data_IF_133933654860
#
_entry.id   IF_133933654860
#
_cell.length_a   1.000
_cell.length_b   1.000
_cell.length_c   1.000
_cell.angle_alpha   90.00
_cell.angle_beta   90.00
_cell.angle_gamma   90.00
#
_symmetry.space_group_name_H-M   'P 1'
#
loop_
_entity.id
_entity.type
_entity.pdbx_description
1 polymer ?
#
# COMPACT_ATOMS: atom_id res chain seq x y z
N UNK A 1 39.98 16.04 28.27
CA UNK A 1 41.21 15.83 27.18
C UNK A 1 41.57 14.36 26.85
N UNK A 2 40.51 13.92 25.66
CA UNK A 2 40.63 12.06 25.65
C UNK A 2 41.09 12.50 23.93
N UNK A 3 41.64 11.79 23.66
CA UNK A 3 42.09 11.62 21.68
C UNK A 3 41.06 10.86 21.20
N UNK A 4 40.25 11.35 20.27
CA UNK A 4 39.91 10.12 18.96
C UNK A 4 41.04 9.00 18.25
N UNK A 5 41.37 8.29 18.15
CA UNK A 5 41.79 7.45 17.59
C UNK A 5 41.62 7.58 16.06
N UNK A 6 42.38 8.15 15.26
CA UNK A 6 42.59 8.15 13.61
C UNK A 6 42.85 7.01 12.86
N UNK A 7 41.64 6.29 12.55
CA UNK A 7 42.14 5.17 11.37
C UNK A 7 42.34 5.82 9.93
N UNK A 8 43.04 5.25 9.82
CA UNK A 8 43.86 5.71 8.13
C UNK A 8 43.64 4.68 7.52
N UNK A 9 42.86 4.69 6.36
CA UNK A 9 42.44 3.50 5.47
C UNK A 9 43.62 3.32 4.51
N UNK A 10 43.56 1.52 4.77
CA UNK A 10 44.18 0.77 4.36
C UNK A 10 43.80 0.89 2.45
N UNK A 11 44.86 0.95 1.91
CA UNK A 11 45.08 0.77 0.17
C UNK A 11 45.46 -0.71 -0.23
N UNK A 12 44.43 -1.33 -0.06
CA UNK A 12 45.21 -2.43 -1.27
C UNK A 12 45.20 -2.32 -2.64
N UNK A 13 46.28 -2.44 -2.93
CA UNK A 13 46.59 -2.76 -4.96
C UNK A 13 46.50 -4.06 -5.26
N UNK A 14 45.48 -4.40 -5.70
CA UNK A 14 45.36 -5.58 -6.29
C UNK A 14 46.15 -5.58 -7.73
N UNK A 15 47.23 -6.26 -8.30
CA UNK A 15 47.71 -6.56 -10.12
C UNK A 15 46.66 -6.75 -10.55
N UNK A 16 45.81 -6.12 -11.06
CA UNK A 16 44.77 -6.09 -12.63
C UNK A 16 44.02 -4.40 -12.18
N UNK A 17 44.63 -3.61 -12.36
CA UNK A 17 44.41 -2.01 -12.53
C UNK A 17 42.48 -2.16 -13.26
N UNK A 18 41.71 -2.51 -12.19
CA UNK A 18 40.64 -2.46 -12.09
C UNK A 18 40.14 -1.68 -10.77
N UNK A 19 40.66 -0.26 -10.63
CA UNK A 19 40.37 0.81 -9.86
C UNK A 19 38.97 1.08 -10.24
N UNK A 20 38.29 0.97 -9.26
CA UNK A 20 36.84 2.10 -9.33
C UNK A 20 35.35 1.77 -8.54
N UNK A 21 34.71 0.66 -8.96
CA UNK A 21 33.50 0.76 -9.08
C UNK A 21 32.72 0.00 -7.70
N UNK A 22 33.81 -0.84 -6.98
CA UNK A 22 33.32 -1.40 -5.42
C UNK A 22 33.16 -0.28 -4.64
N UNK A 23 34.07 0.82 -4.34
CA UNK A 23 34.31 1.56 -3.68
C UNK A 23 33.08 2.64 -3.54
N UNK A 24 32.74 2.70 -4.48
CA UNK A 24 31.43 3.63 -4.81
C UNK A 24 30.23 3.14 -4.09
N UNK A 25 30.39 1.43 -4.34
CA UNK A 25 29.31 0.82 -4.05
C UNK A 25 29.46 0.92 -2.57
N UNK A 26 29.90 0.86 -1.65
CA UNK A 26 30.04 0.80 -0.52
C UNK A 26 29.76 1.94 0.06
N UNK A 27 30.67 2.91 -0.40
CA UNK A 27 29.83 4.25 -0.29
C UNK A 27 28.53 5.22 0.03
N UNK A 28 27.68 4.58 -1.57
CA UNK A 28 26.37 4.73 -1.32
C UNK A 28 25.27 3.49 -0.21
N UNK A 29 26.16 2.48 -0.14
CA UNK A 29 25.42 1.54 1.10
C UNK A 29 26.06 2.54 2.35
N UNK A 30 27.02 2.59 2.53
CA UNK A 30 26.65 3.92 4.24
C UNK A 30 25.67 4.94 4.23
N UNK A 31 25.37 5.17 3.61
CA UNK A 31 24.58 6.41 3.61
C UNK A 31 23.14 6.07 3.39
N UNK A 32 22.80 4.50 3.01
CA UNK A 32 21.32 3.77 2.85
C UNK A 32 21.53 2.83 4.25
N UNK A 33 22.33 3.02 5.22
CA UNK A 33 22.49 2.30 6.95
C UNK A 33 21.57 2.81 7.28
N UNK A 34 20.35 1.61 7.68
CA UNK A 34 19.81 1.52 8.41
C UNK A 34 18.09 1.59 8.30
N UNK A 35 18.10 0.61 7.22
CA UNK A 35 16.50 -0.47 7.37
C UNK A 35 17.27 -1.77 6.68
N UNK A 36 17.83 -2.69 7.42
CA UNK A 36 17.78 -4.33 7.27
C UNK A 36 16.77 -4.89 7.36
N UNK A 37 15.94 -5.50 6.50
CA UNK A 37 14.47 -5.71 6.61
C UNK A 37 15.52 -7.51 6.97
N UNK A 38 15.02 -7.14 8.30
CA UNK A 38 15.31 -8.92 9.24
C UNK A 38 14.14 -9.85 8.25
N UNK A 39 14.39 -10.57 7.89
CA UNK A 39 13.76 -11.93 6.88
C UNK A 39 13.85 -12.75 8.11
N UNK A 40 12.26 -12.71 8.50
CA UNK A 40 11.66 -13.64 9.29
C UNK A 40 11.34 -15.23 8.21
N UNK A 41 11.77 -16.13 8.95
CA UNK A 41 12.03 -17.70 8.42
C UNK A 41 10.27 -17.47 7.87
N UNK A 42 10.35 -17.51 6.28
CA UNK A 42 8.92 -17.36 5.67
C UNK A 42 8.22 -16.25 4.98
N UNK A 43 9.20 -15.58 4.00
CA UNK A 43 8.29 -14.86 2.84
C UNK A 43 8.17 -13.08 2.83
N UNK A 44 8.16 -12.68 3.95
CA UNK A 44 7.65 -11.46 4.22
C UNK A 44 8.84 -10.60 4.94
N UNK A 45 9.27 -9.26 3.70
CA UNK A 45 10.40 -8.34 4.75
C UNK A 45 9.46 -7.39 5.59
N UNK A 46 10.16 -6.77 6.33
CA UNK A 46 9.75 -6.04 7.73
C UNK A 46 10.72 -5.00 7.62
N UNK A 47 10.05 -3.60 7.43
CA UNK A 47 10.78 -2.57 8.05
C UNK A 47 10.41 -1.93 9.15
N UNK A 48 11.29 -2.14 10.47
CA UNK A 48 11.30 -1.59 11.74
C UNK A 48 11.49 -0.25 11.96
N UNK A 49 12.05 0.38 11.53
CA UNK A 49 12.02 1.69 11.19
C UNK A 49 12.65 3.06 10.01
N UNK A 50 12.23 4.34 10.20
CA UNK A 50 12.86 5.34 9.22
C UNK A 50 11.55 5.25 7.93
N UNK A 51 12.34 6.03 6.73
CA UNK A 51 11.23 5.54 5.67
C UNK A 51 11.34 4.98 4.92
N UNK A 52 10.21 4.72 4.55
CA UNK A 52 9.84 3.17 2.80
C UNK A 52 10.59 4.19 2.06
N UNK A 53 11.03 3.29 1.19
CA UNK A 53 11.78 4.08 -0.31
C UNK A 53 11.26 3.01 -1.28
N UNK A 54 10.36 4.17 -2.41
CA UNK A 54 10.07 3.40 -3.28
C UNK A 54 10.17 4.34 -4.58
N UNK A 55 11.31 4.13 -5.36
CA UNK A 55 11.20 4.44 -6.88
C UNK A 55 11.58 5.99 -6.64
N UNK A 56 12.93 6.13 -6.40
CA UNK A 56 13.47 7.21 -5.83
C UNK A 56 12.81 8.35 -4.72
N UNK A 57 11.09 8.08 -3.87
CA UNK A 57 10.48 8.58 -3.40
C UNK A 57 10.78 8.41 -1.85
N UNK A 58 11.36 8.86 -0.89
CA UNK A 58 11.00 8.49 0.14
C UNK A 58 9.89 8.75 1.30
N UNK A 59 9.02 8.01 1.97
CA UNK A 59 7.90 8.04 2.34
C UNK A 59 8.08 7.64 3.76
N UNK A 60 7.32 8.95 4.51
CA UNK A 60 6.92 8.46 5.90
C UNK A 60 5.87 7.25 5.96
N UNK A 61 6.45 6.06 6.92
CA UNK A 61 5.37 5.23 7.13
C UNK A 61 4.55 5.11 8.88
N UNK A 62 3.79 4.81 8.97
CA UNK A 62 3.30 4.64 10.20
C UNK A 62 3.49 3.28 11.13
N UNK A 63 4.33 3.67 12.27
CA UNK A 63 4.84 2.50 13.14
C UNK A 63 3.76 2.12 13.84
N UNK A 64 2.98 2.97 14.97
CA UNK A 64 2.06 3.21 15.83
C UNK A 64 2.45 4.05 16.63
N UNK A 65 1.70 4.46 18.08
CA UNK A 65 2.00 5.50 18.65
C UNK A 65 2.65 5.24 20.23
N UNK A 66 3.57 5.70 20.37
CA UNK A 66 4.85 5.28 21.83
C UNK A 66 3.35 4.77 22.79
N UNK A 67 2.46 6.17 22.70
CA UNK A 67 1.80 6.31 23.72
C UNK A 67 0.48 5.58 24.38
N UNK A 68 -0.14 4.67 23.29
CA UNK A 68 -0.80 3.79 23.02
C UNK A 68 -0.75 2.23 22.36
N UNK A 69 0.33 1.77 22.55
CA UNK A 69 0.68 0.11 22.03
C UNK A 69 2.02 0.20 21.43
N UNK A 70 2.38 -0.97 21.81
CA UNK A 70 3.82 -1.33 20.64
C UNK A 70 4.11 -1.00 19.42
N UNK A 71 5.20 -0.62 19.15
CA UNK A 71 5.83 -0.53 17.95
C UNK A 71 5.30 -1.69 16.89
N UNK A 72 5.08 -1.57 15.48
CA UNK A 72 4.66 -2.84 14.66
C UNK A 72 5.48 -2.30 13.60
N UNK A 73 6.49 -3.03 13.51
CA UNK A 73 6.65 -3.37 11.91
C UNK A 73 5.86 -3.07 10.55
N UNK A 74 6.95 -2.55 9.71
CA UNK A 74 5.31 -2.78 8.36
C UNK A 74 6.41 -3.48 7.49
N UNK A 75 5.11 -5.03 6.89
CA UNK A 75 5.22 -4.72 5.41
C UNK A 75 5.58 -4.74 4.33
N UNK A 76 7.19 -4.62 3.71
CA UNK A 76 7.47 -3.75 2.76
C UNK A 76 6.88 -4.43 1.17
N UNK A 77 6.30 -6.36 1.33
CA UNK A 77 5.61 -6.45 0.08
C UNK A 77 3.99 -5.78 -0.28
N UNK A 78 3.14 -5.33 0.99
CA UNK A 78 2.31 -4.72 0.76
C UNK A 78 2.52 -3.49 0.67
N UNK A 79 3.05 -2.78 0.80
CA UNK A 79 3.49 -1.37 1.14
C UNK A 79 3.91 -1.36 -0.67
N UNK A 80 4.74 -2.06 -1.15
CA UNK A 80 5.14 -2.21 -2.93
C UNK A 80 3.80 -2.27 -3.43
N UNK A 81 3.17 -3.70 -3.09
CA UNK A 81 1.98 -3.50 -3.81
C UNK A 81 0.90 -2.36 -4.07
N UNK A 82 0.77 -1.48 -2.81
CA UNK A 82 0.09 -0.56 -3.04
C UNK A 82 0.89 0.61 -3.47
N UNK A 83 1.85 0.83 -3.27
CA UNK A 83 2.49 2.23 -3.87
C UNK A 83 2.81 1.86 -5.07
N UNK A 84 3.26 0.87 -5.59
CA UNK A 84 2.93 0.53 -7.14
C UNK A 84 1.36 0.83 -7.79
N UNK A 85 0.76 0.47 -7.03
CA UNK A 85 -0.67 0.40 -7.57
C UNK A 85 -1.36 1.68 -7.76
N UNK A 86 -1.14 2.46 -6.81
CA UNK A 86 -1.21 4.20 -6.98
C UNK A 86 -0.40 4.86 -7.78
N UNK A 87 1.20 4.38 -8.20
CA UNK A 87 1.63 4.75 -9.29
C UNK A 87 1.35 4.94 -10.57
N UNK A 88 0.75 3.46 -10.97
CA UNK A 88 0.14 3.09 -12.11
C UNK A 88 -0.83 3.90 -12.35
N UNK A 89 -1.72 4.40 -11.11
CA UNK A 89 -2.59 5.23 -11.56
C UNK A 89 -2.75 6.70 -11.79
N UNK A 90 -1.69 7.23 -11.04
CA UNK A 90 -0.76 8.43 -11.55
C UNK A 90 -0.51 8.29 -12.76
N UNK A 91 -0.07 7.68 -13.39
CA UNK A 91 0.37 7.00 -14.84
C UNK A 91 -0.66 7.27 -15.73
N UNK A 92 -1.75 6.77 -15.44
CA UNK A 92 -2.86 6.54 -16.21
C UNK A 92 -3.67 8.17 -16.28
N UNK A 93 -3.92 8.74 -15.30
CA UNK A 93 -4.81 10.12 -14.93
C UNK A 93 -4.02 11.09 -14.47
N UNK A 94 -4.19 11.95 -14.81
CA UNK A 94 -3.65 13.50 -14.29
C UNK A 94 -3.99 13.87 -13.23
N UNK A 95 -5.38 13.23 -12.67
CA UNK A 95 -5.71 13.00 -11.19
C UNK A 95 -6.19 11.88 -10.84
N UNK A 96 -5.93 11.23 -9.71
CA UNK A 96 -6.59 10.34 -9.17
C UNK A 96 -7.17 10.59 -7.67
N UNK A 97 -8.32 9.91 -7.21
CA UNK A 97 -8.92 10.13 -6.13
C UNK A 97 -9.12 9.00 -5.25
N UNK A 98 -8.36 8.83 -4.27
CA UNK A 98 -8.31 8.00 -3.74
C UNK A 98 -8.38 7.88 -2.25
N UNK A 99 -9.15 6.92 -1.50
CA UNK A 99 -9.80 6.57 0.08
C UNK A 99 -9.31 5.52 0.44
N UNK A 100 -9.62 5.39 1.94
CA UNK A 100 -9.57 3.90 3.06
C UNK A 100 -11.18 3.92 3.31
N UNK A 101 -11.91 2.65 3.35
CA UNK A 101 -12.68 2.31 3.99
C UNK A 101 -12.09 0.51 4.78
N UNK A 102 -13.25 0.29 5.60
CA UNK A 102 -13.14 -1.25 6.47
C UNK A 102 -14.57 -1.92 6.07
N UNK A 103 -14.22 -3.25 6.05
CA UNK A 103 -15.15 -4.70 5.77
C UNK A 103 -15.56 -5.29 6.56
N UNK A 104 -16.62 -5.39 7.81
CA UNK A 104 -16.48 -6.34 8.65
C UNK A 104 -17.04 -7.69 7.78
N UNK A 105 -16.95 -8.86 8.09
CA UNK A 105 -17.51 -10.04 7.88
C UNK A 105 -18.68 -10.82 8.93
N UNK A 106 -19.72 -11.42 8.65
CA UNK A 106 -20.12 -12.37 9.29
C UNK A 106 -19.25 -12.69 10.64
N UNK A 107 -19.84 -12.96 11.81
CA UNK A 107 -19.68 -13.86 12.19
C UNK A 107 -19.56 -15.48 12.06
N UNK A 108 -18.70 -16.13 12.11
CA UNK A 108 -18.16 -17.49 11.87
C UNK A 108 -17.78 -17.59 10.87
N UNK A 109 -17.19 -16.85 9.36
CA UNK A 109 -17.51 -16.77 8.05
C UNK A 109 -15.68 -17.33 7.98
N UNK A 110 -14.92 -18.05 7.36
CA UNK A 110 -13.96 -18.68 7.48
C UNK A 110 -13.17 -17.39 6.17
N UNK A 111 -11.72 -17.40 6.15
CA UNK A 111 -11.16 -17.19 5.91
C UNK A 111 -10.86 -16.88 4.18
N UNK A 112 -11.49 -17.84 3.85
CA UNK A 112 -10.94 -18.33 2.20
C UNK A 112 -12.73 -17.69 1.48
N UNK A 113 -13.94 -18.01 2.17
CA UNK A 113 -14.80 -17.62 1.79
C UNK A 113 -14.74 -16.32 1.91
N UNK A 114 -14.50 -15.23 3.12
CA UNK A 114 -14.38 -13.96 3.02
C UNK A 114 -13.18 -13.29 1.48
N UNK A 115 -12.40 -13.74 1.72
CA UNK A 115 -11.43 -13.63 0.56
C UNK A 115 -12.15 -13.60 -1.11
N UNK A 116 -12.82 -14.53 -1.05
CA UNK A 116 -13.39 -14.86 -2.05
C UNK A 116 -14.97 -13.84 -2.40
N UNK A 117 -15.49 -13.57 -1.35
CA UNK A 117 -16.54 -11.74 -1.39
C UNK A 117 -15.56 -10.85 -1.45
N UNK A 118 -14.60 -10.70 -0.75
CA UNK A 118 -13.85 -9.47 -1.32
C UNK A 118 -13.56 -9.63 -2.85
N UNK A 119 -12.88 -10.64 -3.62
CA UNK A 119 -12.76 -10.58 -4.73
C UNK A 119 -13.73 -10.19 -5.88
N UNK A 120 -15.37 -11.29 -5.35
CA UNK A 120 -16.51 -10.58 -5.68
C UNK A 120 -16.88 -8.89 -5.71
N UNK A 121 -16.59 -8.51 -4.88
CA UNK A 121 -17.23 -7.11 -4.73
C UNK A 121 -15.93 -6.16 -5.76
N UNK A 122 -15.08 -6.49 -5.74
CA UNK A 122 -14.19 -5.83 -6.77
C UNK A 122 -14.80 -6.03 -8.54
N UNK A 123 -15.34 -7.52 -8.14
CA UNK A 123 -15.72 -7.97 -9.62
C UNK A 123 -16.98 -6.84 -9.97
N UNK A 124 -17.60 -7.07 -9.18
CA UNK A 124 -19.48 -6.05 -9.33
C UNK A 124 -18.85 -4.86 -9.29
N UNK A 125 -17.97 -4.11 -8.39
CA UNK A 125 -17.36 -2.81 -8.72
C UNK A 125 -17.01 -2.04 -10.08
N UNK A 126 -16.35 -3.26 -10.58
CA UNK A 126 -15.99 -2.97 -12.39
C UNK A 126 -16.95 -3.11 -12.78
N UNK A 127 -18.30 -4.05 -12.83
CA UNK A 127 -19.38 -3.85 -14.01
C UNK A 127 -20.11 -2.68 -13.70
N UNK A 128 -20.32 -2.26 -12.54
CA UNK A 128 -20.99 -1.07 -11.98
C UNK A 128 -20.30 0.31 -12.41
N UNK A 129 -19.15 0.03 -12.73
CA UNK A 129 -18.57 0.94 -13.35
C UNK A 129 -18.02 1.08 -15.17
N UNK A 130 -17.89 0.03 -15.74
CA UNK A 130 -18.73 0.01 -16.72
C UNK A 130 -20.13 0.42 -17.53
N UNK A 131 -21.06 -0.08 -16.51
CA UNK A 131 -22.48 0.49 -16.63
C UNK A 131 -23.14 1.80 -16.35
N UNK A 132 -22.52 2.41 -15.20
CA UNK A 132 -22.62 3.83 -14.47
C UNK A 132 -21.66 4.21 -15.67
N UNK A 133 -22.56 5.84 -16.11
CA UNK A 133 -21.34 6.74 -16.51
C UNK A 133 -21.01 7.75 -15.66
N UNK A 134 -19.75 7.83 -15.48
CA UNK A 134 -19.29 9.07 -13.73
C UNK A 134 -19.17 10.26 -15.28
N UNK A 135 -19.18 10.79 -14.78
CA UNK A 135 -19.00 12.44 -15.52
C UNK A 135 -19.42 12.33 -17.02
N UNK A 136 -20.56 11.49 -17.21
CA UNK A 136 -20.57 11.28 -19.13
C UNK A 136 -19.53 10.24 -19.64
N UNK A 137 -18.80 9.43 -18.72
CA UNK A 137 -18.09 8.42 -19.04
C UNK A 137 -17.99 7.27 -18.29
N UNK A 138 -17.38 5.76 -18.52
CA UNK A 138 -17.01 4.83 -17.98
C UNK A 138 -15.77 4.75 -17.78
N UNK A 139 -15.83 4.40 -15.98
CA UNK A 139 -14.72 4.23 -15.73
C UNK A 139 -13.99 3.01 -15.85
N UNK A 140 -12.76 3.40 -16.32
CA UNK A 140 -12.18 2.06 -17.43
C UNK A 140 -10.81 1.32 -16.21
N UNK A 141 -10.56 2.04 -15.89
CA UNK A 141 -9.20 1.60 -15.31
C UNK A 141 -9.83 2.02 -13.26
N UNK A 142 -9.16 1.51 -12.26
CA UNK A 142 -9.33 2.14 -11.15
C UNK A 142 -8.22 0.77 -10.53
N UNK A 143 -7.53 1.19 -9.49
CA UNK A 143 -6.56 0.72 -8.48
C UNK A 143 -7.63 0.31 -7.11
N UNK A 144 -7.04 -0.55 -6.09
CA UNK A 144 -7.29 -1.12 -4.74
C UNK A 144 -6.44 -1.82 -4.43
N UNK A 145 -6.35 -2.21 -3.29
CA UNK A 145 -5.82 -3.31 -2.39
C UNK A 145 -6.52 -3.21 -0.93
N UNK A 146 -6.42 -4.70 -0.58
CA UNK A 146 -6.91 -4.41 1.02
C UNK A 146 -5.96 -5.62 1.46
N UNK A 147 -6.06 -5.45 2.83
CA UNK A 147 -5.40 -6.14 3.80
C UNK A 147 -6.94 -6.76 4.96
N UNK A 148 -6.80 -8.25 5.36
CA UNK A 148 -7.61 -8.81 6.19
C UNK A 148 -6.48 -8.66 7.60
N UNK A 149 -7.63 -8.45 8.67
CA UNK A 149 -6.74 -8.52 10.40
C UNK A 149 -7.76 -9.21 11.29
N UNK A 150 -7.13 -9.75 12.04
CA UNK A 150 -7.55 -10.81 12.67
C UNK A 150 -6.61 -10.01 14.31
N UNK A 151 -7.23 -9.08 15.18
CA UNK A 151 -6.78 -8.69 16.70
C UNK A 151 -7.18 -9.88 17.39
N UNK A 152 -6.59 -9.88 18.38
CA UNK A 152 -6.65 -11.06 20.11
C UNK A 152 -8.04 -10.11 20.22
N UNK A 153 -9.30 -11.45 20.53
CA UNK A 153 -10.31 -11.31 20.43
C UNK A 153 -11.61 -10.13 19.99
N UNK A 154 -10.84 -10.11 18.72
CA UNK A 154 -11.83 -9.34 17.51
C UNK A 154 -11.94 -10.37 16.78
N UNK A 155 -13.27 -9.46 15.87
CA UNK A 155 -13.75 -10.40 14.71
C UNK A 155 -12.81 -10.47 13.64
N UNK A 156 -12.40 -10.85 12.71
CA UNK A 156 -12.12 -10.74 11.42
C UNK A 156 -12.43 -9.09 10.42
N UNK A 157 -12.00 -8.69 9.87
CA UNK A 157 -11.95 -7.42 9.07
C UNK A 157 -11.17 -7.11 7.84
N UNK A 158 -11.62 -6.72 7.32
CA UNK A 158 -10.51 -6.06 5.96
C UNK A 158 -10.39 -4.79 5.86
N UNK A 159 -9.38 -4.39 5.91
CA UNK A 159 -8.63 -2.44 5.70
C UNK A 159 -8.87 -2.85 4.05
N UNK A 160 -9.73 -1.60 3.51
CA UNK A 160 -9.33 -1.77 2.05
C UNK A 160 -9.34 -0.29 1.38
N UNK A 161 -8.59 0.13 0.44
CA UNK A 161 -8.49 1.66 -0.60
C UNK A 161 -9.03 1.46 -1.89
N UNK A 162 -9.33 2.21 -2.77
CA UNK A 162 -9.59 1.98 -3.80
C UNK A 162 -9.25 3.86 -4.17
N UNK A 163 -8.91 3.32 -5.84
CA UNK A 163 -8.36 4.84 -6.55
C UNK A 163 -8.92 4.96 -7.43
N UNK A 164 -9.44 6.20 -7.96
CA UNK A 164 -9.97 5.85 -9.17
C UNK A 164 -10.04 7.54 -9.52
N UNK A 165 -10.55 7.89 -11.37
CA UNK A 165 -9.64 8.93 -11.87
C UNK A 165 -10.66 10.30 -11.14
N UNK A 166 -10.19 10.92 -10.88
CA UNK A 166 -10.40 12.40 -9.84
C UNK A 166 -10.83 13.13 -11.09
N UNK A 167 -10.89 12.82 -12.66
CA UNK A 167 -11.86 14.05 -12.75
C UNK A 167 -13.40 13.26 -12.70
N UNK A 168 -13.33 12.11 -12.41
CA UNK A 168 -14.65 11.40 -13.05
C UNK A 168 -15.74 10.83 -11.56
N UNK A 169 -14.80 10.88 -10.45
CA UNK A 169 -15.41 11.38 -8.99
C UNK A 169 -14.29 11.72 -8.60
N UNK A 170 -14.42 12.68 -7.10
CA UNK A 170 -14.06 13.71 -6.77
C UNK A 170 -14.21 13.52 -5.13
N UNK A 171 -15.44 13.00 -4.59
CA UNK A 171 -15.79 12.29 -2.98
C UNK A 171 -16.79 11.45 -2.62
N UNK A 172 -16.53 10.89 -2.03
CA UNK A 172 -16.39 9.23 -1.34
C UNK A 172 -18.42 9.32 -1.47
N UNK A 173 -19.06 10.21 -1.05
CA UNK A 173 -19.92 10.51 -0.48
C UNK A 173 -20.34 9.36 0.96
N UNK A 174 -21.59 8.97 1.23
CA UNK A 174 -21.71 8.35 2.44
C UNK A 174 -22.77 7.32 2.31
N UNK A 175 -23.14 6.03 3.26
CA UNK A 175 -23.68 4.94 3.27
C UNK A 175 -25.28 4.98 2.39
N UNK A 176 -25.46 6.21 2.75
CA UNK A 176 -27.04 6.70 1.87
C UNK A 176 -26.62 7.39 0.22
N UNK A 177 -25.51 7.45 0.11
CA UNK A 177 -25.65 8.19 -1.26
C UNK A 177 -24.14 8.50 -1.69
N UNK A 178 -23.76 8.74 -2.94
CA UNK A 178 -22.60 8.19 -4.04
C UNK A 178 -21.86 7.52 -4.07
N UNK A 179 -20.20 7.15 -4.25
CA UNK A 179 -19.79 6.37 -3.96
C UNK A 179 -20.15 4.81 -3.14
N UNK A 180 -19.52 5.32 -2.30
CA UNK A 180 -19.57 4.42 -0.87
C UNK A 180 -20.64 3.94 -0.43
N UNK A 181 -22.19 4.72 -0.51
CA UNK A 181 -23.10 3.52 -0.80
C UNK A 181 -23.12 2.34 -1.89
N UNK A 182 -22.88 2.62 -2.96
CA UNK A 182 -22.48 1.50 -4.14
C UNK A 182 -21.50 0.23 -2.96
N UNK A 183 -20.85 1.04 -2.87
CA UNK A 183 -19.43 -0.30 -2.04
C UNK A 183 -20.64 -0.79 -0.88
N UNK A 184 -20.98 -0.43 -0.26
CA UNK A 184 -21.98 -0.54 1.11
C UNK A 184 -23.07 -1.83 0.58
N UNK A 185 -24.34 -0.90 -0.33
CA UNK A 185 -25.05 -1.92 -0.72
C UNK A 185 -24.40 -3.09 -1.21
N UNK A 186 -23.47 -3.18 -2.04
CA UNK A 186 -22.86 -4.76 -2.66
C UNK A 186 -22.38 -5.47 -2.14
N UNK A 187 -21.60 -5.20 -0.72
CA UNK A 187 -21.34 -5.61 0.29
C UNK A 187 -22.67 -5.80 1.66
N UNK A 188 -23.45 -4.86 1.51
CA UNK A 188 -24.56 -5.71 2.23
C UNK A 188 -25.46 -6.83 1.63
N UNK A 189 -25.08 -6.48 0.07
CA UNK A 189 -25.78 -8.21 -1.13
C UNK A 189 -24.99 -9.29 -0.69
N UNK A 190 -23.72 -9.33 -0.61
CA UNK A 190 -22.74 -10.57 -0.63
C UNK A 190 -22.64 -10.87 0.65
N UNK A 191 -23.02 -9.93 1.85
CA UNK A 191 -22.48 -10.90 3.08
C UNK A 191 -24.61 -11.13 3.60
N UNK A 192 -25.31 -10.77 2.58
CA UNK A 192 -27.07 -11.65 3.31
C UNK A 192 -27.14 -10.23 4.19
N UNK A 193 -26.71 -8.72 4.61
CA UNK A 193 -26.95 -8.27 5.33
C UNK A 193 -26.55 -8.36 6.73
N UNK A 194 -25.62 -9.67 6.38
CA UNK A 194 -24.89 -9.61 8.67
C UNK A 194 -23.66 -8.74 7.83
N UNK A 195 -22.48 -8.48 7.11
CA UNK A 195 -21.48 -7.58 7.53
C UNK A 195 -21.86 -6.14 7.28
N UNK A 196 -20.62 -5.23 7.95
CA UNK A 196 -20.90 -4.02 7.51
C UNK A 196 -19.80 -3.44 7.35
N UNK A 197 -19.78 -2.46 6.93
CA UNK A 197 -18.99 -1.63 6.36
C UNK A 197 -18.83 0.16 7.08
N UNK A 198 -17.18 0.76 6.98
CA UNK A 198 -17.10 1.83 7.68
C UNK A 198 -16.25 2.62 6.44
N UNK A 199 -16.44 3.97 6.45
CA UNK A 199 -16.17 4.77 5.52
C UNK A 199 -14.94 5.56 6.58
N UNK A 200 -13.85 5.31 6.46
CA UNK A 200 -12.52 5.93 7.16
C UNK A 200 -12.84 7.44 6.77
N UNK A 201 -12.02 8.09 7.76
CA UNK A 201 -11.47 9.50 7.43
C UNK A 201 -11.13 10.24 6.82
N UNK A 202 -10.71 10.75 6.00
CA UNK A 202 -9.92 11.54 4.99
C UNK A 202 -10.12 10.40 3.33
N UNK A 203 -10.34 11.33 2.23
CA UNK A 203 -9.57 11.07 0.96
C UNK A 203 -8.57 12.18 0.55
N UNK A 204 -8.26 11.65 -0.54
CA UNK A 204 -6.82 11.80 -1.05
C UNK A 204 -7.04 12.54 -2.79
N UNK A 205 -7.20 13.68 -3.13
CA UNK A 205 -6.95 13.72 -4.63
C UNK A 205 -5.52 14.40 -5.13
N UNK A 206 -4.59 12.70 -5.45
CA UNK A 206 -3.38 12.97 -6.09
C UNK A 206 -3.06 13.35 -7.46
N UNK A 207 -2.36 13.96 -7.49
CA UNK A 207 -2.00 15.24 -8.98
C UNK A 207 -1.04 14.25 -9.31
N UNK A 208 -0.97 14.27 -10.49
CA UNK A 208 0.46 13.47 -11.05
C UNK A 208 2.02 14.14 -10.87
N UNK A 209 1.58 15.20 -10.62
CA UNK A 209 3.02 16.16 -10.93
C UNK A 209 3.14 16.62 -9.06
N UNK A 210 2.32 16.38 -8.32
CA UNK A 210 2.37 16.87 -6.90
C UNK A 210 2.31 15.22 -6.13
N UNK A 211 3.31 15.38 -5.47
CA UNK A 211 3.78 14.05 -4.46
C UNK A 211 3.35 14.13 -3.06
N UNK A 212 2.83 15.41 -2.87
CA UNK A 212 2.67 15.76 -1.45
C UNK A 212 1.09 14.62 -1.02
N UNK A 213 0.11 15.14 -2.02
CA UNK A 213 -1.19 14.34 -1.45
C UNK A 213 -0.76 12.67 -1.64
N UNK A 214 0.47 12.23 -3.11
CA UNK A 214 0.47 10.95 -2.71
C UNK A 214 1.60 10.46 -1.49
N UNK A 215 2.27 11.33 -0.57
CA UNK A 215 3.17 10.83 0.65
C UNK A 215 1.96 10.73 1.75
N UNK A 216 1.43 11.63 1.70
CA UNK A 216 0.09 11.13 2.45
C UNK A 216 -0.85 10.08 2.50
N UNK A 217 -1.37 9.96 0.98
CA UNK A 217 -1.70 8.71 0.66
C UNK A 217 -1.16 7.19 1.54
N UNK A 218 -0.10 7.35 0.82
CA UNK A 218 1.21 6.50 1.44
C UNK A 218 1.17 6.12 2.76
N UNK A 219 1.66 7.26 3.36
CA UNK A 219 1.26 7.31 5.02
C UNK A 219 -0.13 6.71 5.76
N UNK A 220 -1.11 7.31 4.98
CA UNK A 220 -2.69 6.47 5.33
C UNK A 220 -2.33 5.38 5.22
N UNK A 221 -2.23 4.54 3.92
CA UNK A 221 -2.14 3.08 3.67
C UNK A 221 -1.06 2.78 4.16
N UNK A 222 -0.18 2.68 5.00
CA UNK A 222 0.90 1.95 5.14
C UNK A 222 0.40 1.23 6.82
N UNK A 223 -0.26 1.71 7.16
CA UNK A 223 -0.96 1.49 8.19
C UNK A 223 -1.73 -0.12 8.31
N UNK A 224 -2.01 -0.14 7.04
CA UNK A 224 -2.65 -1.33 6.22
C UNK A 224 -1.62 -2.58 6.38
N UNK A 225 -0.35 -1.85 5.99
CA UNK A 225 0.81 -2.76 5.99
C UNK A 225 1.27 -3.30 7.35
N UNK A 226 1.03 -2.78 8.88
CA UNK A 226 1.51 -2.91 9.99
C UNK A 226 1.58 -4.68 9.88
N UNK A 227 2.46 -5.21 10.40
CA UNK A 227 2.59 -6.81 11.11
C UNK A 227 2.13 -7.58 11.69
N UNK A 228 1.42 -6.68 12.95
CA UNK A 228 0.39 -6.92 14.00
C UNK A 228 -1.10 -7.46 13.40
N UNK A 229 -1.41 -8.55 13.91
CA UNK A 229 -2.76 -8.97 13.27
C UNK A 229 -2.77 -9.53 12.21
N UNK A 230 -1.78 -9.69 11.55
CA UNK A 230 -2.09 -10.49 10.02
C UNK A 230 -0.89 -11.78 10.56
N UNK A 231 -0.34 -12.04 11.15
CA UNK A 231 0.38 -13.48 11.14
C UNK A 231 0.30 -14.47 12.17
N UNK A 232 -0.30 -15.60 11.94
CA UNK A 232 -0.11 -17.03 12.42
C UNK A 232 0.61 -17.60 11.83
N UNK A 233 1.78 -18.53 12.76
CA UNK A 233 2.35 -19.22 12.37
C UNK A 233 1.82 -20.54 12.06
N UNK A 234 2.46 -21.25 10.86
CA UNK A 234 1.40 -21.95 9.81
C UNK A 234 0.23 -21.65 8.92
N UNK A 235 0.21 -20.53 9.23
CA UNK A 235 -1.28 -20.08 8.10
C UNK A 235 -0.82 -19.88 6.94
N UNK A 236 -1.53 -20.56 5.89
CA UNK A 236 -1.14 -20.23 4.28
C UNK A 236 -2.08 -19.39 3.33
N UNK A 237 -3.40 -18.71 4.08
CA UNK A 237 -4.18 -17.98 4.05
C UNK A 237 -3.52 -17.05 3.39
N UNK A 238 -4.44 -16.35 2.33
CA UNK A 238 -3.99 -14.95 1.46
C UNK A 238 -4.43 -13.74 2.45
N UNK A 239 -3.54 -12.80 2.87
CA UNK A 239 -3.80 -12.03 3.95
C UNK A 239 -3.72 -10.40 3.03
N UNK A 240 -3.92 -10.10 2.06
CA UNK A 240 -3.70 -9.00 1.29
C UNK A 240 -3.63 -9.70 -0.73
N UNK A 241 -4.20 -8.43 -0.79
CA UNK A 241 -4.00 -8.32 -2.49
C UNK A 241 -4.42 -6.97 -3.06
N UNK A 242 -4.34 -6.85 -4.26
CA UNK A 242 -5.10 -5.84 -4.62
C UNK A 242 -5.31 -6.12 -6.95
N UNK A 243 -5.46 -4.88 -7.19
CA UNK A 243 -5.10 -4.39 -8.65
C UNK A 243 -4.15 -5.19 -9.15
N UNK A 244 -4.32 -5.28 -10.72
CA UNK A 244 -2.89 -5.25 -11.50
C UNK A 244 -2.52 -4.43 -12.64
N UNK A 245 -2.81 -3.42 -12.08
CA UNK A 245 -2.84 -1.93 -12.80
C UNK A 245 -1.12 -1.98 -13.55
N UNK A 246 -1.33 -1.85 -14.75
CA UNK A 246 0.38 -1.36 -15.22
C UNK A 246 0.30 0.40 -16.04
N UNK A 247 1.40 0.53 -15.23
CA UNK A 247 1.46 2.35 -15.52
C UNK A 247 1.64 2.10 -17.06
N UNK A 248 1.74 3.52 -17.49
CA UNK A 248 1.77 4.11 -18.71
C UNK A 248 3.37 3.82 -18.53
N UNK A 249 4.19 3.22 -19.63
CA UNK A 249 5.91 3.69 -19.59
C UNK A 249 5.77 4.81 -19.99
N UNK A 250 6.76 5.31 -18.81
CA UNK A 250 7.46 6.58 -19.11
C UNK A 250 8.49 6.19 -19.96
N UNK A 251 8.68 6.62 -21.84
CA UNK A 251 9.60 6.81 -22.45
C UNK A 251 10.40 7.82 -22.04
N UNK A 252 11.16 7.46 -21.15
CA UNK A 252 12.48 8.62 -21.03
C UNK A 252 13.08 8.43 -22.66
N UNK A 253 13.54 9.70 -22.92
CA UNK A 253 14.12 9.84 -24.42
C UNK A 253 15.49 9.63 -24.01
N UNK A 254 16.15 8.26 -24.54
CA UNK A 254 17.65 8.41 -24.33
C UNK A 254 17.73 9.21 -25.68
N UNK A 255 18.21 10.43 -24.80
CA UNK A 255 18.56 11.47 -26.21
C UNK A 255 19.83 10.82 -26.40
N UNK A 256 20.28 10.30 -27.82
CA UNK A 256 21.28 9.97 -28.51
C UNK A 256 23.01 10.57 -28.50
#
# INVERSE_FOLDING_TARGET
>A
MLALPHALPFCYLDSNHQIGWVFFYILLRGILMITDPLKRKGRSTHLYSGPYLHNSLSYKVYYGSKRKREYSPVCIEILDKFTNEINAMRSIYSRTFAFRFDLHIPEGMSVDKSNSLISELFSKLRDKFKAKKWDNQPIKKFAYGWVWELETAKQVHYHLWIALPGNQVHKTGHVEYGLFKIINDLWQKLTEGLGSSHLADNSYMIKRDDDRELKEFVYRVSYLAKDRGKYSEGDKTKRFDGSRLFGKLTTTNIEK
#
